data_IF_796888362467
#
_entry.id   IF_796888362467
#
_cell.length_a   1.000
_cell.length_b   1.000
_cell.length_c   1.000
_cell.angle_alpha   90.00
_cell.angle_beta   90.00
_cell.angle_gamma   90.00
#
_symmetry.space_group_name_H-M   'P 1'
#
loop_
_entity.id
_entity.type
_entity.pdbx_description
1 polymer ?
#
# COMPACT_ATOMS: atom_id res chain seq x y z
N UNK A 1 11.38 4.70 21.84
CA UNK A 1 10.97 4.95 20.40
C UNK A 1 11.61 4.48 19.36
N UNK A 2 12.82 4.20 18.86
CA UNK A 2 13.09 3.36 17.80
C UNK A 2 12.16 2.27 17.45
N UNK A 3 11.74 1.56 18.67
CA UNK A 3 10.99 -0.04 18.98
C UNK A 3 9.59 0.43 18.47
N UNK A 4 9.07 0.96 18.67
CA UNK A 4 7.64 1.98 18.44
C UNK A 4 7.55 2.06 17.02
N UNK A 5 8.38 3.15 16.20
CA UNK A 5 8.43 3.31 14.68
C UNK A 5 8.40 2.40 14.15
N UNK A 6 9.65 1.09 14.33
CA UNK A 6 10.25 0.40 13.69
C UNK A 6 9.12 -0.65 13.40
N UNK A 7 8.30 -0.81 14.82
CA UNK A 7 6.92 -1.70 14.70
C UNK A 7 5.51 -1.09 13.89
N UNK A 8 5.51 0.22 13.92
CA UNK A 8 4.77 1.25 13.11
C UNK A 8 4.98 1.52 11.83
N UNK A 9 6.04 1.27 11.57
CA UNK A 9 6.70 0.74 9.95
C UNK A 9 6.05 -0.02 8.81
N UNK A 10 6.35 -1.45 10.10
CA UNK A 10 6.38 -2.97 9.71
C UNK A 10 4.74 -3.17 9.29
N UNK A 11 4.13 -2.75 10.59
CA UNK A 11 2.22 -3.09 10.77
C UNK A 11 2.15 -2.27 9.06
N UNK A 12 2.76 -0.91 9.07
CA UNK A 12 2.16 -0.13 7.64
C UNK A 12 2.67 -0.81 6.98
N UNK A 13 3.42 -1.05 6.64
CA UNK A 13 4.29 -2.15 5.55
C UNK A 13 3.31 -3.57 4.62
N UNK A 14 2.86 -4.15 5.67
CA UNK A 14 1.97 -5.36 5.46
C UNK A 14 0.82 -4.83 5.34
N UNK A 15 0.10 -3.59 5.89
CA UNK A 15 -0.94 -3.54 6.02
C UNK A 15 -0.97 -2.65 4.26
N UNK A 16 -0.35 -1.92 3.80
CA UNK A 16 0.23 -1.36 2.53
C UNK A 16 -0.12 -2.27 1.64
N UNK A 17 0.69 -3.64 2.13
CA UNK A 17 1.01 -4.73 0.74
C UNK A 17 -0.60 -5.52 0.38
N UNK A 18 -1.22 -5.81 1.62
CA UNK A 18 -2.88 -6.28 1.69
C UNK A 18 -3.39 -5.16 1.26
N UNK A 19 -3.53 -4.32 1.03
CA UNK A 19 -4.69 -2.93 0.74
C UNK A 19 -4.23 -2.96 -0.43
N UNK A 20 -2.97 -2.84 -1.13
CA UNK A 20 -2.67 -2.45 -2.49
C UNK A 20 -2.76 -3.30 -3.08
N UNK A 21 -3.46 -4.85 -2.57
CA UNK A 21 -3.33 -5.74 -3.57
C UNK A 21 -4.73 -5.71 -4.05
N UNK A 22 -5.84 -5.09 -3.07
CA UNK A 22 -6.96 -4.63 -3.69
C UNK A 22 -7.36 -3.84 -4.32
N UNK A 23 -6.72 -2.43 -4.49
CA UNK A 23 -6.46 -1.17 -4.38
C UNK A 23 -6.04 -0.94 -6.11
N UNK A 24 -4.59 -1.42 -6.17
CA UNK A 24 -3.83 -1.59 -7.68
C UNK A 24 -4.73 -2.70 -8.72
N UNK A 25 -5.33 -2.28 -9.60
CA UNK A 25 -5.69 -2.87 -10.70
C UNK A 25 -4.59 -3.52 -11.99
N UNK A 26 -4.87 -4.91 -11.65
CA UNK A 26 -3.88 -5.79 -12.47
C UNK A 26 -4.64 -5.93 -13.94
N UNK A 27 -5.29 -5.30 -13.95
CA UNK A 27 -6.29 -5.13 -15.09
C UNK A 27 -7.02 -4.18 -15.85
N UNK A 28 -7.24 -3.27 -17.02
CA UNK A 28 -7.95 -2.15 -17.78
C UNK A 28 -8.60 -3.20 -18.72
N UNK A 29 -10.31 -2.94 -18.03
CA UNK A 29 -10.80 -3.47 -19.29
C UNK A 29 -12.03 -1.96 -19.76
N UNK A 30 -11.58 -1.97 -20.90
CA UNK A 30 -11.72 -0.65 -21.94
C UNK A 30 -13.05 -1.31 -22.34
N UNK A 31 -14.44 -0.93 -23.02
CA UNK A 31 -15.42 -0.92 -23.47
C UNK A 31 -15.05 -0.40 -25.09
N UNK A 32 -14.87 -1.16 -26.25
CA UNK A 32 -14.64 -0.87 -27.39
C UNK A 32 -15.75 -0.55 -28.39
N UNK A 33 -17.11 -1.01 -27.52
CA UNK A 33 -17.92 -0.79 -28.49
C UNK A 33 -18.87 -1.95 -28.79
N UNK A 34 -20.22 -2.07 -29.66
CA UNK A 34 -20.87 -3.31 -29.66
C UNK A 34 -20.71 -4.36 -28.81
N UNK A 35 -20.85 -4.15 -27.76
CA UNK A 35 -21.08 -5.17 -26.48
C UNK A 35 -19.67 -5.71 -26.39
N UNK A 36 -18.80 -5.30 -27.03
CA UNK A 36 -16.72 -6.02 -26.59
C UNK A 36 -16.33 -5.58 -25.72
N UNK A 37 -15.82 -6.38 -24.95
CA UNK A 37 -14.89 -5.70 -23.92
C UNK A 37 -13.09 -6.01 -24.58
N UNK A 38 -12.33 -5.18 -24.60
CA UNK A 38 -11.28 -5.52 -24.62
C UNK A 38 -10.50 -5.28 -22.83
N UNK A 39 -9.89 -6.01 -22.51
CA UNK A 39 -8.65 -6.87 -21.53
C UNK A 39 -7.67 -6.42 -21.67
N UNK A 40 -6.83 -4.80 -20.98
CA UNK A 40 -5.90 -5.27 -21.32
C UNK A 40 -4.54 -5.48 -20.03
N UNK A 41 -4.38 -6.60 -19.83
CA UNK A 41 -3.19 -6.79 -18.66
C UNK A 41 -2.29 -6.18 -18.38
N UNK A 42 -1.69 -4.89 -17.10
CA UNK A 42 -0.77 -5.13 -16.49
C UNK A 42 0.34 -5.75 -16.45
N UNK A 43 1.76 -5.68 -17.49
CA UNK A 43 2.44 -6.29 -17.04
C UNK A 43 3.15 -6.31 -15.38
N UNK A 44 3.20 -7.44 -15.25
CA UNK A 44 3.89 -8.14 -13.65
C UNK A 44 4.53 -7.07 -13.20
N UNK A 45 5.53 -7.21 -14.04
CA UNK A 45 6.72 -6.09 -13.02
C UNK A 45 6.24 -4.88 -13.04
N UNK A 46 5.64 -3.84 -13.46
CA UNK A 46 4.79 -2.66 -13.75
C UNK A 46 3.43 -3.35 -12.39
N UNK A 47 2.77 -3.98 -12.11
CA UNK A 47 1.94 -4.08 -10.72
C UNK A 47 2.65 -4.06 -9.58
N UNK A 48 3.57 -5.43 -9.80
CA UNK A 48 4.89 -5.22 -8.19
C UNK A 48 5.28 -3.81 -8.50
N UNK A 49 5.81 -3.15 -9.07
CA UNK A 49 6.37 -1.62 -8.59
C UNK A 49 5.34 -1.06 -7.77
N UNK A 50 3.94 -0.62 -8.81
CA UNK A 50 3.45 -0.18 -8.01
C UNK A 50 2.57 -0.40 -6.72
N UNK A 51 2.78 -1.55 -6.60
CA UNK A 51 2.17 -2.35 -5.12
C UNK A 51 3.49 -1.93 -3.98
N UNK A 52 4.99 -2.13 -4.12
CA UNK A 52 5.60 -1.71 -3.81
C UNK A 52 5.59 -0.47 -2.90
N UNK A 53 5.52 0.71 -4.13
CA UNK A 53 5.11 2.00 -3.96
C UNK A 53 4.43 2.44 -3.06
N UNK A 54 3.26 1.67 -3.06
CA UNK A 54 1.95 2.04 -2.50
C UNK A 54 2.08 1.48 -0.76
N UNK A 55 2.59 0.15 -0.79
CA UNK A 55 3.35 -0.64 0.52
C UNK A 55 4.15 0.45 1.36
N UNK A 56 5.18 1.02 0.41
CA UNK A 56 5.86 1.96 1.14
C UNK A 56 5.48 3.18 2.05
N UNK A 57 4.04 3.94 0.90
CA UNK A 57 3.53 5.39 1.70
C UNK A 57 2.91 4.64 2.94
N UNK A 58 2.19 3.91 2.91
CA UNK A 58 1.58 3.86 3.99
C UNK A 58 2.48 2.77 4.92
N UNK A 59 3.56 2.29 4.90
CA UNK A 59 4.65 2.22 5.67
C UNK A 59 5.08 3.48 6.19
N UNK A 60 5.63 4.57 5.43
CA UNK A 60 5.71 5.31 6.47
C UNK A 60 4.89 6.39 7.12
N UNK A 61 3.46 6.29 6.55
CA UNK A 61 2.21 6.55 7.52
C UNK A 61 2.15 5.78 8.74
N UNK A 62 2.65 4.37 9.01
CA UNK A 62 2.46 3.69 9.93
C UNK A 62 4.09 4.14 10.61
N UNK A 63 4.86 4.56 10.51
CA UNK A 63 6.04 4.80 11.25
C UNK A 63 5.49 6.55 12.02
N UNK A 64 5.13 6.90 11.05
CA UNK A 64 5.09 8.47 11.73
C UNK A 64 3.52 7.81 13.12
N UNK A 65 2.27 7.17 13.03
CA UNK A 65 1.43 7.08 13.65
C UNK A 65 2.37 6.28 15.24
N UNK A 66 3.26 5.09 14.80
CA UNK A 66 4.36 4.32 15.98
C UNK A 66 5.25 5.62 16.31
N UNK A 67 5.13 6.52 16.39
CA UNK A 67 5.86 7.99 17.09
C UNK A 67 5.43 8.80 17.39
N UNK A 68 4.12 8.91 17.33
CA UNK A 68 2.90 9.42 17.80
C UNK A 68 2.56 8.75 19.05
N UNK A 69 2.31 7.23 19.26
CA UNK A 69 1.81 6.30 20.04
C UNK A 69 3.07 6.54 20.79
N UNK A 70 3.93 6.32 20.61
CA UNK A 70 5.54 6.47 21.63
C UNK A 70 5.37 7.53 22.18
N UNK A 71 5.06 8.81 21.96
CA UNK A 71 4.80 10.04 22.53
C UNK A 71 3.79 10.07 23.40
N UNK A 72 2.61 9.90 22.80
CA UNK A 72 1.45 9.95 23.93
C UNK A 72 1.47 9.05 25.06
N UNK A 73 2.28 7.92 24.91
CA UNK A 73 3.07 6.96 26.27
C UNK A 73 4.02 7.43 27.10
N UNK A 74 4.96 8.28 26.55
CA UNK A 74 5.95 9.04 27.18
C UNK A 74 5.68 10.25 28.22
N UNK A 75 4.35 10.17 27.53
CA UNK A 75 3.77 11.65 28.45
C UNK A 75 2.84 11.50 29.79
N UNK A 76 2.02 9.91 29.77
CA UNK A 76 1.60 9.57 30.45
C UNK A 76 2.65 8.78 31.60
#
# INVERSE_FOLDING_TARGET
MLKFIEKGFFYGLILGGSMGFFVIPYKEVESVGDGATETTYLNLSDFIIHLIRFSVVIAVVGAVIGFFLYRKKSLE
#
